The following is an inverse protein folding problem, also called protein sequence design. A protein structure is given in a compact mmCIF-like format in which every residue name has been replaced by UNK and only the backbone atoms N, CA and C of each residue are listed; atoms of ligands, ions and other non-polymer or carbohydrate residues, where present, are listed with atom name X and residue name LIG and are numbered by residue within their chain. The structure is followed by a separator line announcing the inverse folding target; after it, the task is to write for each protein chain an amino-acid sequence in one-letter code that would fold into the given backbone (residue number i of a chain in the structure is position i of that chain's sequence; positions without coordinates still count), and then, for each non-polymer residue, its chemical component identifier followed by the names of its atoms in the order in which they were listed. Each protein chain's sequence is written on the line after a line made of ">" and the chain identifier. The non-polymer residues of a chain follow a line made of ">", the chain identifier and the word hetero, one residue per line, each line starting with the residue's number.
data_IF_618737750398
#
_entry.id   IF_618737750398
#
_cell.length_a   1.000
_cell.length_b   1.000
_cell.length_c   1.000
_cell.angle_alpha   90.00
_cell.angle_beta   90.00
_cell.angle_gamma   90.00
#
_symmetry.space_group_name_H-M   'P 1'
#
loop_
_entity.id
_entity.type
_entity.pdbx_description
1 polymer ?
#
# COMPACT_ATOMS: atom_id res chain seq x y z
N UNK A 1 16.84 -25.72 -60.75
CA UNK A 1 17.67 -24.80 -60.84
C UNK A 1 17.01 -23.56 -60.72
N UNK A 2 17.31 -22.93 -59.75
CA UNK A 2 16.88 -21.27 -59.10
C UNK A 2 15.72 -21.66 -58.08
N UNK A 3 16.09 -21.11 -56.74
CA UNK A 3 16.42 -19.73 -56.26
C UNK A 3 14.69 -19.06 -55.79
N UNK A 4 15.27 -19.73 -54.12
CA UNK A 4 14.54 -18.40 -53.28
C UNK A 4 13.77 -16.94 -53.58
N UNK A 5 12.52 -16.94 -52.77
CA UNK A 5 12.99 -15.71 -51.59
C UNK A 5 11.94 -16.12 -50.66
N UNK A 6 12.12 -15.92 -49.57
CA UNK A 6 11.94 -15.62 -48.21
C UNK A 6 10.64 -14.87 -48.08
N UNK A 7 9.19 -14.85 -47.57
CA UNK A 7 8.54 -13.76 -46.57
C UNK A 7 8.92 -13.86 -45.03
N UNK A 8 9.40 -13.37 -44.83
CA UNK A 8 9.17 -12.93 -43.26
C UNK A 8 7.97 -12.60 -42.96
N UNK A 9 6.99 -13.45 -42.40
CA UNK A 9 5.75 -12.66 -41.81
C UNK A 9 6.11 -12.39 -40.25
N UNK A 10 6.16 -11.42 -39.92
CA UNK A 10 6.08 -10.91 -39.13
C UNK A 10 4.95 -9.68 -38.21
N UNK A 11 5.15 -9.86 -37.00
CA UNK A 11 3.98 -9.27 -35.90
C UNK A 11 2.86 -9.02 -35.98
N UNK A 12 2.51 -10.27 -35.04
CA UNK A 12 0.98 -9.74 -34.31
C UNK A 12 0.94 -10.17 -32.80
N UNK A 13 1.50 -10.12 -32.11
CA UNK A 13 1.50 -10.13 -30.63
C UNK A 13 -0.17 -9.43 -30.23
N UNK A 14 -0.85 -9.94 -30.19
CA UNK A 14 -1.99 -9.22 -29.39
C UNK A 14 -1.48 -9.12 -28.19
N UNK A 15 -1.11 -7.95 -27.69
CA UNK A 15 -1.53 -6.99 -26.20
C UNK A 15 -2.64 -7.46 -25.88
N UNK A 16 -2.96 -8.00 -25.16
CA UNK A 16 -4.03 -8.05 -24.27
C UNK A 16 -3.83 -7.15 -23.06
N UNK A 17 -4.34 -6.06 -23.64
CA UNK A 17 -4.54 -4.64 -22.56
C UNK A 17 -5.44 -5.21 -21.87
N UNK A 18 -4.93 -5.89 -20.79
CA UNK A 18 -5.37 -5.97 -19.69
C UNK A 18 -5.42 -4.54 -19.32
N UNK A 19 -6.82 -3.72 -18.89
CA UNK A 19 -7.42 -3.05 -18.43
C UNK A 19 -6.70 -2.93 -17.28
N UNK A 20 -6.29 -2.34 -16.26
CA UNK A 20 -6.37 -2.51 -14.80
C UNK A 20 -7.51 -2.00 -14.65
N UNK A 21 -8.60 -2.95 -13.59
CA UNK A 21 -9.31 -2.32 -12.80
C UNK A 21 -9.09 -1.00 -11.72
N UNK A 22 -9.09 -0.39 -12.02
CA UNK A 22 -8.50 0.77 -11.05
C UNK A 22 -10.00 0.88 -10.60
N UNK A 23 -10.08 0.53 -9.09
CA UNK A 23 -11.08 0.09 -8.36
C UNK A 23 -11.93 1.54 -8.34
N UNK A 24 -13.11 1.89 -9.17
CA UNK A 24 -14.24 3.40 -9.46
C UNK A 24 -14.25 3.71 -8.17
N UNK A 25 -13.61 3.18 -6.96
CA UNK A 25 -13.89 3.64 -5.67
C UNK A 25 -13.00 4.03 -4.91
N UNK A 26 -11.72 4.25 -5.74
CA UNK A 26 -10.66 5.12 -4.95
C UNK A 26 -10.83 5.99 -4.91
N UNK A 27 -11.73 7.03 -5.97
CA UNK A 27 -12.19 8.49 -6.31
C UNK A 27 -12.48 9.28 -5.25
N UNK A 28 -13.27 8.67 -3.91
CA UNK A 28 -13.95 9.85 -3.45
C UNK A 28 -13.75 9.68 -1.89
N UNK A 29 -12.55 8.74 -1.79
CA UNK A 29 -11.87 9.25 -0.09
C UNK A 29 -10.47 9.42 -0.21
N UNK A 30 -10.58 11.06 0.23
CA UNK A 30 -9.20 11.90 0.55
C UNK A 30 -8.73 11.34 1.46
N UNK A 31 -6.93 11.30 1.61
CA UNK A 31 -6.32 10.43 2.61
C UNK A 31 -5.04 10.54 1.84
N UNK A 32 -4.19 9.71 3.39
CA UNK A 32 -2.75 9.14 2.66
C UNK A 32 -2.95 7.59 2.95
N UNK A 33 -1.77 7.09 1.70
CA UNK A 33 -1.82 5.75 1.51
C UNK A 33 -0.16 5.62 1.62
N UNK A 34 0.06 4.31 2.90
CA UNK A 34 1.49 3.49 2.93
C UNK A 34 0.85 2.79 2.30
N UNK A 35 2.14 2.35 1.13
CA UNK A 35 2.15 1.02 0.37
C UNK A 35 3.21 0.36 1.36
N UNK A 36 3.01 -1.42 1.16
CA UNK A 36 3.61 -2.03 2.30
C UNK A 36 4.42 -3.40 1.26
N UNK A 37 5.47 -3.77 1.60
CA UNK A 37 6.12 -4.70 1.16
C UNK A 37 5.92 -6.11 1.81
N UNK A 38 5.93 -7.00 1.88
CA UNK A 38 5.90 -8.35 2.93
C UNK A 38 7.74 -8.46 2.95
N UNK A 39 8.06 -8.79 4.23
CA UNK A 39 9.58 -9.48 4.35
C UNK A 39 9.66 -10.78 4.22
N UNK A 40 8.08 -11.54 4.32
CA UNK A 40 8.05 -13.20 4.32
C UNK A 40 7.56 -13.34 2.72
N UNK A 41 8.47 -14.27 1.69
CA UNK A 41 7.52 -14.69 0.75
C UNK A 41 6.30 -14.97 0.87
N UNK A 42 5.54 -15.55 2.25
CA UNK A 42 4.16 -15.89 2.28
C UNK A 42 3.89 -15.62 3.79
N UNK A 43 3.38 -14.38 3.83
CA UNK A 43 3.40 -13.81 4.54
C UNK A 43 2.15 -14.22 5.15
N UNK A 44 1.72 -14.34 6.70
CA UNK A 44 0.70 -15.15 7.59
C UNK A 44 -0.37 -14.05 7.86
N UNK A 45 -1.34 -14.57 8.52
CA UNK A 45 -2.39 -13.25 9.05
C UNK A 45 -2.15 -11.66 8.78
N UNK A 46 -2.25 -11.64 7.23
CA UNK A 46 -1.90 -10.60 7.17
C UNK A 46 -2.44 -9.42 7.10
N UNK A 47 -3.80 -9.25 7.05
CA UNK A 47 -4.42 -8.48 7.64
C UNK A 47 -4.59 -8.11 8.81
N UNK A 48 -4.65 -9.20 9.39
CA UNK A 48 -4.14 -8.53 11.05
C UNK A 48 -2.81 -7.94 11.41
N UNK A 49 -1.48 -8.64 11.04
CA UNK A 49 -0.55 -7.92 11.18
C UNK A 49 -0.45 -6.28 10.69
N UNK A 50 -0.71 -6.42 9.28
CA UNK A 50 -0.73 -5.08 9.04
C UNK A 50 -2.15 -3.84 9.83
N UNK A 51 -3.04 -4.21 10.23
CA UNK A 51 -4.06 -3.54 10.82
C UNK A 51 -3.75 -3.52 11.94
N UNK A 52 -3.11 -4.59 12.91
CA UNK A 52 -2.70 -4.07 14.75
C UNK A 52 -1.56 -3.33 14.66
N UNK A 53 -0.46 -3.71 13.45
CA UNK A 53 0.55 -2.74 13.77
C UNK A 53 0.90 -1.74 12.91
N UNK A 54 -0.28 -1.35 11.98
CA UNK A 54 -0.55 0.19 11.68
C UNK A 54 -1.25 1.04 12.91
N UNK A 55 -2.09 0.24 13.60
CA UNK A 55 -2.60 0.78 14.63
C UNK A 55 -1.91 0.94 16.03
N UNK A 56 -0.68 0.29 15.80
CA UNK A 56 0.15 0.53 17.49
C UNK A 56 0.96 1.01 16.74
N UNK A 57 2.17 1.59 15.32
CA UNK A 57 2.66 2.20 15.03
C UNK A 57 2.00 3.96 14.81
N UNK A 58 0.81 3.83 14.78
CA UNK A 58 0.19 5.45 14.44
C UNK A 58 0.41 5.83 15.88
N UNK A 59 -0.05 5.26 16.90
CA UNK A 59 -0.36 5.74 18.48
C UNK A 59 0.61 6.04 19.08
N UNK A 60 1.83 4.94 18.57
CA UNK A 60 3.11 5.43 19.02
C UNK A 60 3.56 7.02 19.18
N UNK A 61 4.12 7.00 17.18
CA UNK A 61 4.03 7.69 16.61
C UNK A 61 3.51 9.47 17.16
N UNK A 62 1.83 9.14 17.08
CA UNK A 62 1.16 10.54 17.65
C UNK A 62 0.79 10.61 19.15
N UNK A 63 1.20 9.77 19.56
CA UNK A 63 0.80 9.58 21.75
C UNK A 63 -0.39 9.26 21.94
N UNK A 64 -1.44 8.84 20.67
CA UNK A 64 -2.85 9.02 20.73
C UNK A 64 -3.33 8.26 21.68
N UNK A 65 -4.15 8.42 22.72
CA UNK A 65 -4.89 7.24 23.26
C UNK A 65 -5.98 6.34 22.80
N UNK A 66 -6.03 6.69 21.55
CA UNK A 66 -7.35 6.05 20.42
C UNK A 66 -7.00 6.13 19.25
N UNK A 67 -6.87 5.14 18.60
CA UNK A 67 -6.86 4.94 17.22
C UNK A 67 -7.97 3.67 16.42
N UNK A 68 -9.00 4.18 15.83
CA UNK A 68 -9.82 3.35 15.51
C UNK A 68 -9.66 3.04 13.85
N UNK A 69 -9.84 1.80 13.77
CA UNK A 69 -9.64 0.68 12.40
C UNK A 69 -10.28 1.76 11.32
N UNK A 70 -11.87 2.43 11.99
CA UNK A 70 -13.22 2.93 10.89
C UNK A 70 -12.06 4.71 10.20
N UNK A 71 -10.87 5.09 10.66
CA UNK A 71 -10.19 5.89 9.77
C UNK A 71 -9.26 5.40 8.82
N UNK A 72 -9.52 3.95 8.88
CA UNK A 72 -8.70 3.32 7.93
C UNK A 72 -9.45 3.00 6.76
N UNK A 73 -8.76 2.84 5.35
CA UNK A 73 -9.54 1.73 4.38
C UNK A 73 -8.12 0.83 4.37
N UNK A 74 -8.72 -0.86 4.80
CA UNK A 74 -8.30 -1.66 4.64
C UNK A 74 -8.66 -2.73 3.31
N UNK A 75 -9.12 -2.17 2.36
CA UNK A 75 -9.55 -2.82 0.97
C UNK A 75 -8.21 -3.71 0.73
N UNK A 76 -7.17 -3.40 0.70
CA UNK A 76 -5.58 -3.71 0.29
C UNK A 76 -4.78 -4.32 1.53
N UNK A 77 -5.21 -4.82 2.70
CA UNK A 77 -4.84 -5.29 3.46
C UNK A 77 -4.30 -7.15 3.44
N UNK A 78 -5.33 -8.06 2.51
CA UNK A 78 -5.53 -9.22 2.30
C UNK A 78 -5.30 -9.86 1.18
N UNK A 79 -4.41 -9.07 0.23
CA UNK A 79 -4.03 -9.30 -0.60
C UNK A 79 -2.78 -8.31 -1.56
N UNK A 80 -1.70 -8.39 -2.43
CA UNK A 80 -0.88 -7.79 -2.79
C UNK A 80 -1.46 -7.43 -4.18
N UNK A 81 -1.59 -5.42 -4.35
CA UNK A 81 -0.18 -4.89 -3.65
C UNK A 81 -0.96 -4.06 -2.07
N UNK A 82 -0.67 -4.65 -1.21
CA UNK A 82 -0.39 -4.41 0.24
C UNK A 82 -0.38 -2.86 0.57
N UNK A 83 -1.36 -2.44 1.00
CA UNK A 83 -1.38 -0.98 1.75
C UNK A 83 -2.76 -0.60 2.57
N UNK A 84 -2.54 0.74 3.05
CA UNK A 84 -3.55 0.89 4.43
C UNK A 84 -3.40 2.79 3.84
N UNK A 85 -4.79 2.95 3.66
CA UNK A 85 -5.08 4.44 3.78
C UNK A 85 -5.49 5.35 4.76
N UNK A 86 -4.99 6.10 5.60
CA UNK A 86 -5.31 6.90 6.00
C UNK A 86 -6.82 8.09 5.93
N UNK A 87 -7.60 8.17 6.12
CA UNK A 87 -8.82 8.72 5.56
C UNK A 87 -8.68 10.28 6.16
N UNK A 88 -8.74 10.83 5.33
CA UNK A 88 -8.38 12.51 5.85
C UNK A 88 -9.98 13.25 6.43
N UNK A 89 -10.00 14.18 7.19
CA UNK A 89 -10.87 14.57 8.04
C UNK A 89 -11.73 13.35 9.08
N UNK A 90 -10.98 12.11 8.97
CA UNK A 90 -11.46 11.18 10.37
C UNK A 90 -10.60 11.16 11.37
N UNK A 91 -9.84 11.58 11.23
CA UNK A 91 -8.71 11.40 12.52
C UNK A 91 -8.36 12.38 13.19
N UNK A 92 -9.25 12.57 14.94
CA UNK A 92 -8.88 13.67 15.36
C UNK A 92 -7.79 14.13 15.48
N UNK A 93 -7.51 15.97 15.63
CA UNK A 93 -6.14 16.65 15.40
C UNK A 93 -5.16 16.38 13.88
N UNK A 94 -6.00 15.13 13.10
CA UNK A 94 -5.45 15.06 11.91
C UNK A 94 -6.03 15.07 10.71
N UNK A 95 -6.85 15.87 10.66
CA UNK A 95 -8.12 16.37 9.74
C UNK A 95 -7.23 16.42 7.78
N UNK A 96 -6.15 17.25 7.98
CA UNK A 96 -5.71 17.24 6.23
C UNK A 96 -4.49 16.04 6.12
N UNK A 97 -4.69 16.17 4.92
CA UNK A 97 -3.51 14.98 4.24
C UNK A 97 -2.06 15.09 4.52
N UNK A 98 -1.81 16.96 4.61
CA UNK A 98 -0.74 16.98 5.20
C UNK A 98 -0.17 16.97 6.35
N UNK A 99 -1.16 17.17 7.32
CA UNK A 99 -1.23 16.39 8.99
C UNK A 99 -0.91 15.05 8.60
N UNK A 100 -1.58 14.13 7.92
CA UNK A 100 -1.45 13.03 8.31
C UNK A 100 0.10 12.58 7.01
N UNK A 101 0.04 13.17 6.70
CA UNK A 101 1.52 13.03 5.54
C UNK A 101 2.73 13.25 6.60
N UNK A 102 3.02 13.91 7.44
CA UNK A 102 3.92 14.66 8.28
C UNK A 102 4.19 13.35 9.33
N UNK A 103 3.08 12.69 9.68
CA UNK A 103 3.20 11.37 10.24
C UNK A 103 3.90 10.22 9.63
N UNK A 104 3.17 10.07 8.30
CA UNK A 104 3.33 8.56 7.86
C UNK A 104 4.75 9.21 7.19
N UNK A 105 5.06 10.18 6.98
CA UNK A 105 6.90 10.30 5.68
C UNK A 105 7.83 9.87 6.77
N UNK A 106 7.62 9.79 8.51
CA UNK A 106 8.54 9.65 9.35
C UNK A 106 8.84 7.76 9.46
N UNK A 107 7.78 7.28 8.96
CA UNK A 107 7.59 5.90 8.82
C UNK A 107 8.27 5.17 7.26
N UNK A 108 8.81 6.16 6.85
CA UNK A 108 9.21 5.65 5.34
C UNK A 108 10.49 5.34 5.52
N UNK A 109 10.43 3.77 4.62
CA UNK A 109 11.95 2.62 4.71
C UNK A 109 12.43 2.56 6.06
N UNK A 110 10.96 2.72 7.18
CA UNK A 110 10.94 1.42 7.83
C UNK A 110 9.89 0.21 8.27
N UNK A 111 10.06 -0.36 9.48
CA UNK A 111 8.76 -1.71 9.31
C UNK A 111 7.57 -1.27 10.27
N UNK A 112 6.38 -1.65 9.50
CA UNK A 112 5.22 -1.69 10.77
C UNK A 112 5.32 -2.40 11.98
N UNK A 113 6.21 -3.06 12.74
CA UNK A 113 6.20 -3.74 13.65
C UNK A 113 7.96 -3.52 14.24
N UNK A 114 8.75 -3.81 13.21
CA UNK A 114 10.12 -3.78 14.05
C UNK A 114 11.08 -2.27 13.88
N UNK A 115 10.22 -1.24 13.33
CA UNK A 115 10.86 -0.02 13.10
C UNK A 115 12.02 0.42 12.49
N UNK A 116 13.21 0.46 12.83
CA UNK A 116 14.49 0.24 11.75
C UNK A 116 14.64 -0.80 11.20
N UNK A 117 14.39 -2.30 12.08
CA UNK A 117 14.90 -3.76 11.60
C UNK A 117 13.55 -4.51 11.66
N UNK A 118 13.33 -5.15 10.55
CA UNK A 118 12.05 -6.30 10.11
C UNK A 118 11.90 -7.13 12.05
N UNK A 119 10.82 -7.29 12.20
CA UNK A 119 10.33 -8.00 13.02
C UNK A 119 9.83 -9.31 12.03
N UNK A 120 9.46 -10.73 12.48
CA UNK A 120 9.05 -11.71 11.80
C UNK A 120 7.90 -11.25 11.02
N UNK A 121 8.10 -11.87 10.07
CA UNK A 121 6.25 -11.70 9.22
C UNK A 121 6.37 -10.15 9.24
N UNK A 122 6.57 -9.38 9.16
CA UNK A 122 6.44 -7.46 9.02
C UNK A 122 6.38 -7.34 7.40
N UNK A 123 5.87 -6.08 7.75
CA UNK A 123 5.77 -5.58 6.30
C UNK A 123 6.40 -3.83 6.24
N UNK A 124 7.16 -3.86 4.97
CA UNK A 124 8.42 -2.73 4.80
C UNK A 124 7.06 -1.55 4.42
N UNK A 125 7.69 -0.50 4.85
CA UNK A 125 6.76 0.81 4.55
C UNK A 125 7.86 1.63 3.31
N UNK A 126 7.44 1.20 1.66
CA UNK A 126 8.07 1.49 0.36
C UNK A 126 7.17 2.90 0.53
N UNK A 127 6.19 3.36 0.42
CA UNK A 127 5.66 4.78 -0.29
C UNK A 127 4.88 5.03 0.66
N UNK A 128 4.55 6.65 0.69
CA UNK A 128 3.26 7.30 1.07
C UNK A 128 2.96 7.90 -0.05
N UNK A 129 1.62 7.97 -0.75
CA UNK A 129 0.91 9.27 -1.02
C UNK A 129 -0.20 9.43 -0.98
N UNK A 130 -0.13 10.74 -0.66
CA UNK A 130 -1.52 11.36 -0.31
C UNK A 130 -2.47 12.18 -2.09
N UNK A 131 -3.65 12.37 -1.77
CA UNK A 131 -4.67 12.31 -2.46
C UNK A 131 -6.27 12.97 -1.94
#
# INVERSE_FOLDING_TARGET
>A
MRFTTAALVSVGLAAVQGVPLTSRDDAAVTGCRISLSPTASQPQNTAQNILYNTLTKWTESTKSLYFSSKYLDTKNTTKAPFSVMFKANMIPDYLSEDSIAAVLDTWMGTYLAGGATPAADDFAITKVTCS
#
